data_IF_323681169178
#
_entry.id   IF_323681169178
#
_cell.length_a   1.000
_cell.length_b   1.000
_cell.length_c   1.000
_cell.angle_alpha   90.00
_cell.angle_beta   90.00
_cell.angle_gamma   90.00
#
_symmetry.space_group_name_H-M   'P 1'
#
loop_
_entity.id
_entity.type
_entity.pdbx_description
1 polymer ?
#
# COMPACT_ATOMS: atom_id res chain seq x y z
N UNK A 1 1.62 26.26 -7.02
CA UNK A 1 0.95 24.89 -6.91
C UNK A 1 0.37 24.94 -5.87
N UNK A 2 -0.96 23.79 -6.11
CA UNK A 2 -1.89 23.42 -4.90
C UNK A 2 -1.43 22.68 -3.67
N UNK A 3 -2.25 22.22 -2.73
CA UNK A 3 -1.86 21.08 -2.35
C UNK A 3 -2.54 19.87 -3.47
N UNK A 4 -3.53 20.25 -3.82
CA UNK A 4 -4.56 19.13 -4.65
C UNK A 4 -3.46 18.65 -5.83
N UNK A 5 -3.38 19.73 -6.36
CA UNK A 5 -1.64 19.48 -7.49
C UNK A 5 -0.28 18.16 -7.09
N UNK A 6 -0.25 18.63 -5.67
CA UNK A 6 1.27 17.98 -5.14
C UNK A 6 0.97 15.99 -4.87
N UNK A 7 -0.44 16.42 -4.26
CA UNK A 7 -0.83 14.94 -4.11
C UNK A 7 -1.57 14.41 -5.27
N UNK A 8 -2.05 15.09 -6.53
CA UNK A 8 -1.83 14.33 -7.93
C UNK A 8 -1.07 13.85 -7.97
N UNK A 9 -0.11 14.73 -8.18
CA UNK A 9 1.48 14.68 -8.76
C UNK A 9 1.84 13.12 -8.10
N UNK A 10 2.38 13.49 -6.55
CA UNK A 10 2.33 11.58 -5.87
C UNK A 10 1.66 10.37 -6.32
N UNK A 11 0.41 11.17 -6.42
CA UNK A 11 -0.70 9.91 -7.10
C UNK A 11 -0.22 9.15 -8.58
N UNK A 12 0.07 10.51 -9.46
CA UNK A 12 0.67 9.95 -10.42
C UNK A 12 2.11 9.34 -10.58
N UNK A 13 3.08 10.16 -9.63
CA UNK A 13 4.35 9.16 -9.35
C UNK A 13 3.80 6.97 -8.76
N UNK A 14 3.02 7.38 -7.28
CA UNK A 14 2.88 6.14 -7.32
C UNK A 14 2.36 5.21 -8.52
N UNK A 15 1.31 5.35 -9.43
CA UNK A 15 1.10 4.44 -10.22
C UNK A 15 2.29 4.16 -11.31
N UNK A 16 2.87 5.50 -11.75
CA UNK A 16 3.68 4.67 -12.46
C UNK A 16 4.96 3.93 -11.81
N UNK A 17 5.52 3.85 -10.36
CA UNK A 17 5.77 2.95 -9.57
C UNK A 17 5.14 1.79 -9.64
N UNK A 18 3.87 1.76 -9.08
CA UNK A 18 2.84 0.41 -9.23
C UNK A 18 2.91 -0.15 -10.30
N UNK A 19 2.93 0.68 -12.13
CA UNK A 19 3.00 -0.05 -12.80
C UNK A 19 4.27 -0.45 -13.66
N UNK A 20 5.30 -0.31 -13.46
CA UNK A 20 7.02 -0.50 -13.82
C UNK A 20 7.04 -1.35 -12.89
N UNK A 21 6.67 -1.69 -11.79
CA UNK A 21 6.77 -3.27 -10.90
C UNK A 21 5.96 -4.44 -11.55
N UNK A 22 5.17 -4.23 -11.74
CA UNK A 22 4.11 -4.90 -12.73
C UNK A 22 4.52 -5.65 -13.74
N UNK A 23 5.73 -4.76 -14.88
CA UNK A 23 6.01 -4.58 -16.17
C UNK A 23 7.28 -5.71 -15.79
N UNK A 24 7.76 -5.15 -14.60
CA UNK A 24 8.94 -6.06 -14.34
C UNK A 24 9.05 -7.54 -13.54
N UNK A 25 7.94 -7.54 -12.86
CA UNK A 25 7.68 -8.53 -12.55
C UNK A 25 6.02 -8.77 -12.21
N UNK A 26 5.36 -9.86 -13.17
CA UNK A 26 4.10 -10.03 -13.52
C UNK A 26 4.05 -10.77 -12.30
N UNK A 27 3.17 -10.33 -11.32
CA UNK A 27 3.05 -11.14 -10.02
C UNK A 27 1.63 -11.82 -10.26
N UNK A 28 0.90 -13.22 -9.76
CA UNK A 28 -0.19 -13.63 -9.65
C UNK A 28 -0.98 -13.31 -8.81
N UNK A 29 -0.66 -12.57 -7.77
CA UNK A 29 -1.90 -12.06 -6.83
C UNK A 29 -2.86 -11.39 -7.70
N UNK A 30 -2.76 -10.64 -8.66
CA UNK A 30 -3.94 -9.69 -9.36
C UNK A 30 -5.51 -10.76 -9.48
N UNK A 31 -4.28 -12.07 -10.65
CA UNK A 31 -5.30 -12.92 -11.44
C UNK A 31 -6.29 -13.21 -10.00
N UNK A 32 -5.81 -13.71 -8.99
CA UNK A 32 -6.71 -14.25 -8.09
C UNK A 32 -7.77 -13.90 -7.57
N UNK A 33 -8.04 -12.27 -7.58
CA UNK A 33 -8.79 -12.06 -7.02
C UNK A 33 -10.11 -11.48 -8.21
N UNK A 34 -9.89 -11.75 -9.28
CA UNK A 34 -11.07 -11.66 -10.68
C UNK A 34 -11.25 -13.44 -11.23
N UNK A 35 -10.86 -13.83 -10.18
CA UNK A 35 -11.29 -15.45 -10.48
C UNK A 35 -10.59 -15.98 -11.72
N UNK A 36 -9.54 -15.66 -12.32
CA UNK A 36 -9.16 -16.58 -13.70
C UNK A 36 -7.52 -15.86 -13.45
N UNK A 37 -7.11 -17.32 -14.06
CA UNK A 37 -5.29 -17.26 -13.92
C UNK A 37 -4.80 -16.37 -15.00
N UNK A 38 -4.76 -14.73 -14.80
CA UNK A 38 -4.10 -14.22 -15.07
C UNK A 38 -2.57 -14.35 -15.53
N UNK A 39 -2.26 -14.06 -17.51
CA UNK A 39 -1.35 -14.42 -18.27
C UNK A 39 -0.66 -13.12 -17.64
N UNK A 40 1.04 -13.58 -17.67
CA UNK A 40 1.75 -12.48 -17.44
C UNK A 40 1.41 -11.28 -18.42
N UNK A 41 1.14 -11.63 -19.53
CA UNK A 41 0.99 -10.29 -20.66
C UNK A 41 -0.51 -9.96 -20.29
N UNK A 42 -1.46 -10.11 -20.11
CA UNK A 42 -2.42 -9.19 -19.21
C UNK A 42 -2.19 -7.96 -17.54
N UNK A 43 -1.09 -8.68 -16.98
CA UNK A 43 -0.93 -8.00 -15.88
C UNK A 43 0.14 -7.12 -16.14
N UNK A 44 1.26 -7.28 -17.50
CA UNK A 44 1.97 -6.19 -18.15
C UNK A 44 1.06 -5.06 -19.06
N UNK A 45 0.30 -5.61 -19.74
CA UNK A 45 -0.55 -4.69 -20.11
C UNK A 45 -1.60 -3.22 -19.57
N UNK A 46 -1.38 -4.29 -18.59
CA UNK A 46 -2.43 -3.52 -17.28
C UNK A 46 -1.14 -2.26 -16.50
N UNK A 47 -0.15 -3.12 -15.98
CA UNK A 47 1.33 -2.00 -16.01
C UNK A 47 1.67 -1.10 -16.74
N UNK A 48 1.61 -1.18 -17.90
CA UNK A 48 1.90 -0.46 -19.31
C UNK A 48 0.66 1.07 -19.56
N UNK A 49 -0.48 0.47 -19.26
CA UNK A 49 -1.38 1.76 -18.94
C UNK A 49 -1.36 2.29 -17.82
N UNK A 50 -0.53 2.32 -16.45
CA UNK A 50 -0.89 2.72 -15.24
C UNK A 50 0.32 3.69 -15.35
N UNK A 51 1.60 2.84 -16.56
CA UNK A 51 3.39 4.31 -16.56
C UNK A 51 2.72 4.33 -17.20
N UNK A 52 1.81 4.60 -19.00
CA UNK A 52 1.48 5.69 -19.53
C UNK A 52 0.42 6.81 -18.82
N UNK A 53 -0.45 6.20 -17.91
CA UNK A 53 -1.81 7.38 -17.81
C UNK A 53 -0.72 8.13 -16.89
N UNK A 54 -0.11 7.56 -16.03
CA UNK A 54 1.11 8.33 -14.32
C UNK A 54 2.00 9.33 -15.11
N UNK A 55 2.73 8.83 -16.25
CA UNK A 55 3.77 9.93 -16.89
C UNK A 55 3.27 10.54 -18.04
N UNK A 56 1.48 10.27 -18.49
CA UNK A 56 0.69 11.10 -18.79
C UNK A 56 0.57 12.45 -18.11
N UNK A 57 -0.34 12.37 -16.75
CA UNK A 57 -0.56 13.10 -15.86
C UNK A 57 0.48 13.96 -15.50
N UNK A 58 1.54 13.98 -15.33
CA UNK A 58 2.74 14.09 -15.15
C UNK A 58 2.87 15.42 -16.29
N UNK A 59 3.08 15.06 -17.23
CA UNK A 59 4.15 15.42 -18.36
C UNK A 59 2.77 16.41 -19.23
N UNK A 60 1.89 15.96 -19.56
CA UNK A 60 0.77 16.57 -20.32
C UNK A 60 -0.51 17.32 -19.60
N UNK A 61 -0.51 16.69 -18.27
CA UNK A 61 -1.57 17.16 -17.19
C UNK A 61 -3.25 17.17 -18.21
N UNK A 62 -4.29 17.80 -17.49
CA UNK A 62 -4.98 18.07 -18.17
C UNK A 62 -6.16 17.06 -17.57
N UNK A 63 -7.73 17.65 -18.09
CA UNK A 63 -8.78 16.74 -17.68
C UNK A 63 -8.70 15.39 -17.85
N UNK A 64 -8.46 14.79 -19.09
CA UNK A 64 -8.09 13.49 -19.37
C UNK A 64 -7.51 12.43 -18.48
N UNK A 65 -6.14 12.74 -18.49
CA UNK A 65 -4.94 12.55 -18.09
C UNK A 65 -5.37 12.12 -16.06
N UNK A 66 -5.49 13.38 -15.59
CA UNK A 66 -6.23 13.43 -14.36
C UNK A 66 -7.37 12.47 -13.79
N UNK A 67 -8.26 12.50 -14.78
CA UNK A 67 -9.88 11.36 -15.09
C UNK A 67 -8.99 9.90 -14.81
N UNK A 68 -8.07 9.88 -15.87
CA UNK A 68 -7.36 8.32 -16.22
C UNK A 68 -6.69 7.74 -14.89
N UNK A 69 -6.17 8.53 -14.46
CA UNK A 69 -5.35 8.33 -12.96
C UNK A 69 -6.20 8.01 -12.04
N UNK A 70 -7.32 9.18 -11.97
CA UNK A 70 -9.02 8.56 -10.68
C UNK A 70 -9.56 7.64 -10.96
N UNK A 71 -9.33 7.15 -12.18
CA UNK A 71 -10.62 6.09 -12.97
C UNK A 71 -9.41 4.58 -12.45
N UNK A 72 -8.09 4.61 -12.33
CA UNK A 72 -7.13 3.47 -11.85
C UNK A 72 -7.07 3.51 -10.57
N UNK A 73 -6.87 4.37 -9.66
CA UNK A 73 -7.55 4.45 -8.53
C UNK A 73 -8.67 3.88 -7.82
N UNK A 74 -9.85 4.31 -8.68
CA UNK A 74 -10.82 3.68 -8.38
C UNK A 74 -11.04 2.40 -8.14
N UNK A 75 -10.65 1.99 -9.63
CA UNK A 75 -10.15 0.31 -10.14
C UNK A 75 -9.35 -0.38 -9.00
N UNK A 76 -8.46 -0.01 -8.66
CA UNK A 76 -7.55 -0.37 -7.57
C UNK A 76 -8.56 -0.47 -6.38
N UNK A 77 -9.24 0.91 -6.00
CA UNK A 77 -10.02 0.51 -4.31
C UNK A 77 -10.86 -0.58 -4.53
N UNK A 78 -11.37 -0.80 -5.74
CA UNK A 78 -12.57 -2.13 -6.08
C UNK A 78 -11.65 -3.05 -5.97
N UNK A 79 -10.55 -3.30 -6.38
CA UNK A 79 -9.62 -4.86 -6.34
C UNK A 79 -9.34 -5.35 -5.18
N UNK A 80 -9.26 -4.42 -4.12
CA UNK A 80 -8.75 -4.55 -2.73
C UNK A 80 -9.99 -4.63 -1.93
N UNK A 81 -10.92 -4.09 -2.08
CA UNK A 81 -12.08 -4.46 -1.49
C UNK A 81 -12.44 -5.42 -1.64
N UNK A 82 -12.58 -5.78 -3.11
CA UNK A 82 -12.80 -7.75 -3.51
C UNK A 82 -11.87 -8.55 -2.68
N UNK A 83 -10.31 -8.30 -3.02
CA UNK A 83 -9.14 -9.01 -1.99
C UNK A 83 -9.92 -9.02 -0.62
N UNK A 84 -10.26 -7.85 0.30
CA UNK A 84 -11.26 -8.14 1.55
C UNK A 84 -11.82 -9.31 1.68
N UNK A 85 -13.03 -8.92 0.82
CA UNK A 85 -14.29 -9.75 0.95
C UNK A 85 -13.72 -11.03 0.50
N UNK A 86 -12.37 -11.79 0.14
CA UNK A 86 -12.51 -13.08 -0.32
C UNK A 86 -11.54 -13.78 0.74
N UNK A 87 -10.82 -12.80 1.75
CA UNK A 87 -9.90 -13.27 2.28
C UNK A 87 -8.46 -13.50 1.46
N UNK A 88 -8.19 -12.63 0.25
CA UNK A 88 -7.06 -12.86 -0.50
C UNK A 88 -5.88 -12.80 0.37
N UNK A 89 -4.41 -13.14 0.24
CA UNK A 89 -3.29 -12.83 1.24
C UNK A 89 -2.56 -11.64 0.74
N UNK A 90 -2.99 -11.22 -1.01
CA UNK A 90 -2.23 -9.95 -1.74
C UNK A 90 -3.63 -9.61 -2.35
N UNK A 91 -3.00 -8.04 -2.66
CA UNK A 91 -3.87 -7.42 -3.50
C UNK A 91 -3.49 -7.45 -4.90
N UNK A 92 -2.19 -7.29 -5.59
CA UNK A 92 -1.68 -7.45 -6.56
C UNK A 92 -1.53 -5.98 -7.10
N UNK A 93 -1.68 -4.79 -6.09
CA UNK A 93 -1.53 -3.27 -6.71
C UNK A 93 -0.43 -3.15 -6.95
N UNK A 94 0.59 -3.47 -6.53
CA UNK A 94 2.28 -2.57 -6.64
C UNK A 94 3.25 -4.22 -7.04
N UNK A 95 2.61 -5.42 -7.84
CA UNK A 95 3.53 -6.30 -7.86
C UNK A 95 3.81 -7.20 -6.56
N UNK A 96 5.23 -7.35 -6.95
CA UNK A 96 5.72 -8.05 -5.95
C UNK A 96 6.32 -7.02 -4.09
N UNK A 97 5.22 -5.47 -4.34
CA UNK A 97 5.97 -4.97 -3.20
C UNK A 97 4.55 -4.76 -3.04
N UNK A 98 3.48 -5.75 -3.09
CA UNK A 98 2.18 -5.92 -3.00
C UNK A 98 1.67 -6.29 -1.31
N UNK A 99 1.02 -5.74 -0.51
CA UNK A 99 0.78 -6.26 1.20
C UNK A 99 -0.59 -7.15 1.12
N UNK A 100 -0.90 -7.88 2.38
CA UNK A 100 -2.49 -7.92 2.29
C UNK A 100 -3.48 -7.16 2.35
N UNK A 101 -4.26 -7.04 1.74
CA UNK A 101 -5.20 -6.11 1.16
C UNK A 101 -6.04 -5.39 3.06
N UNK A 102 -6.05 -4.20 2.90
CA UNK A 102 -6.58 -3.67 3.67
C UNK A 102 -7.28 -2.36 3.45
N UNK A 103 -8.50 -2.01 4.63
CA UNK A 103 -9.26 -1.43 4.80
C UNK A 103 -8.23 0.23 4.53
N UNK A 104 -7.50 0.49 4.95
CA UNK A 104 -6.23 1.56 4.77
C UNK A 104 -6.21 1.63 3.06
N UNK A 105 -5.36 0.79 2.70
CA UNK A 105 -5.66 0.82 1.08
C UNK A 105 -6.66 1.04 0.23
N UNK A 106 -8.01 0.62 0.73
CA UNK A 106 -8.98 0.72 0.14
C UNK A 106 -9.29 2.44 0.19
N UNK A 107 -8.91 2.79 1.41
CA UNK A 107 -9.51 4.46 1.50
C UNK A 107 -8.39 5.04 1.22
N UNK A 108 -7.37 4.89 0.88
CA UNK A 108 -6.28 5.73 0.31
C UNK A 108 -6.45 5.65 -1.17
N UNK A 109 -7.19 4.61 -1.89
CA UNK A 109 -6.89 4.69 -2.89
C UNK A 109 -8.27 5.20 -3.52
N UNK A 110 -9.42 5.75 -2.27
CA UNK A 110 -10.51 6.50 -3.12
C UNK A 110 -10.18 8.17 -2.74
N UNK A 111 -9.08 8.02 -2.01
CA UNK A 111 -8.73 9.54 -1.60
C UNK A 111 -8.12 9.75 -2.79
N UNK A 112 -6.99 9.36 -3.17
CA UNK A 112 -6.40 9.74 -4.83
C UNK A 112 -6.93 9.80 -6.06
N UNK A 113 -8.20 8.70 -5.89
CA UNK A 113 -8.89 8.76 -7.06
C UNK A 113 -9.74 10.42 -7.08
N UNK A 114 -10.65 10.47 -5.91
CA UNK A 114 -11.05 11.66 -5.60
C UNK A 114 -10.32 13.17 -5.91
N UNK A 115 -8.81 12.84 -5.32
CA UNK A 115 -8.12 14.29 -5.56
C UNK A 115 -7.99 14.21 -7.35
N UNK A 116 -7.78 12.70 -7.72
CA UNK A 116 -7.26 12.93 -9.10
C UNK A 116 -8.21 13.30 -10.23
N UNK A 117 -9.58 13.26 -10.00
CA UNK A 117 -11.16 14.05 -10.49
C UNK A 117 -10.91 15.34 -10.14
N UNK A 118 -10.30 15.52 -8.78
CA UNK A 118 -10.46 17.23 -8.74
C UNK A 118 -9.58 18.05 -9.80
N UNK A 119 -8.40 17.31 -9.53
CA UNK A 119 -7.05 17.91 -10.31
C UNK A 119 -7.54 17.76 -11.90
N UNK A 120 -8.61 17.23 -12.24
CA UNK A 120 -8.78 17.80 -13.77
C UNK A 120 -9.17 19.16 -14.41
N UNK A 121 -9.44 19.67 -13.36
CA UNK A 121 -9.76 21.34 -13.59
C UNK A 121 -8.77 21.87 -13.46
N UNK A 122 -7.29 21.45 -13.47
CA UNK A 122 -5.71 22.02 -13.36
C UNK A 122 -5.95 22.62 -14.53
N UNK A 123 -5.17 23.78 -15.07
CA UNK A 123 -4.62 24.35 -15.90
C UNK A 123 -2.93 23.67 -16.58
N UNK A 124 -2.36 23.07 -15.51
CA UNK A 124 -1.03 23.28 -15.62
C UNK A 124 -0.76 21.68 -15.47
N UNK A 125 0.31 21.41 -16.21
CA UNK A 125 0.94 19.84 -16.06
C UNK A 125 1.75 19.82 -14.76
N UNK A 126 1.57 18.75 -13.56
CA UNK A 126 2.73 19.04 -12.45
C UNK A 126 4.67 19.57 -12.98
N UNK A 127 4.60 18.84 -13.33
CA UNK A 127 6.04 18.99 -14.11
C UNK A 127 6.53 20.40 -14.45
N UNK A 128 5.37 21.15 -15.50
CA UNK A 128 5.55 22.60 -16.11
C UNK A 128 5.65 23.54 -14.88
N UNK A 129 4.21 23.18 -13.73
CA UNK A 129 4.85 23.98 -12.45
C UNK A 129 5.81 23.69 -11.67
N UNK A 130 6.50 22.20 -11.29
CA UNK A 130 7.77 22.53 -10.71
C UNK A 130 8.55 23.31 -12.08
N UNK A 131 8.80 23.18 -12.94
CA UNK A 131 9.58 23.64 -13.82
C UNK A 131 9.80 25.18 -13.50
N UNK A 132 8.33 25.74 -13.61
CA UNK A 132 7.93 27.27 -13.49
C UNK A 132 9.12 27.43 -11.74
N UNK A 133 8.19 26.81 -11.16
CA UNK A 133 8.41 27.19 -9.41
C UNK A 133 10.30 27.36 -9.67
N UNK A 134 11.01 26.05 -9.98
CA UNK A 134 12.36 26.47 -10.05
C UNK A 134 13.12 27.69 -10.57
N UNK A 135 12.46 27.57 -11.66
CA UNK A 135 12.99 29.37 -12.33
C UNK A 135 12.82 30.53 -11.87
N UNK A 136 11.83 30.58 -10.74
CA UNK A 136 11.42 31.60 -10.36
C UNK A 136 12.14 31.86 -8.86
N UNK A 137 11.94 30.56 -8.28
CA UNK A 137 13.21 30.56 -6.67
C UNK A 137 13.49 29.31 -6.96
N UNK A 138 14.78 28.67 -6.93
CA UNK A 138 15.56 27.20 -6.86
C UNK A 138 15.29 26.78 -5.36
N UNK A 139 15.00 26.92 -4.54
CA UNK A 139 14.31 27.18 -3.45
C UNK A 139 13.31 26.44 -3.34
N UNK A 140 12.14 26.89 -3.95
CA UNK A 140 10.66 26.85 -3.45
C UNK A 140 10.74 25.04 -4.33
N UNK A 141 11.27 25.75 -5.67
CA UNK A 141 11.26 24.27 -7.03
C UNK A 141 11.47 23.16 -6.47
N UNK A 142 12.49 23.21 -5.52
CA UNK A 142 13.19 21.95 -4.40
C UNK A 142 12.64 21.38 -3.60
N UNK A 143 11.74 22.53 -2.89
CA UNK A 143 10.79 21.96 -1.58
C UNK A 143 9.63 21.38 -1.93
N UNK A 144 9.37 21.86 -3.15
CA UNK A 144 7.81 21.25 -4.02
C UNK A 144 8.36 19.64 -4.24
N UNK A 145 9.31 19.41 -5.28
CA UNK A 145 9.90 18.51 -5.32
C UNK A 145 9.98 17.50 -4.14
N UNK A 146 10.69 17.72 -3.25
CA UNK A 146 10.49 17.45 -1.84
C UNK A 146 9.48 16.81 -1.56
N UNK A 147 8.69 17.78 -1.33
CA UNK A 147 6.94 17.63 -1.08
C UNK A 147 6.29 16.42 -1.65
N UNK A 148 6.06 16.73 -2.77
CA UNK A 148 5.91 15.60 -3.95
C UNK A 148 6.18 14.21 -3.32
N UNK A 149 7.98 13.73 -3.43
CA UNK A 149 8.32 12.99 -3.60
C UNK A 149 8.38 12.34 -2.03
N UNK A 150 7.69 12.80 -0.80
CA UNK A 150 8.06 12.60 0.36
C UNK A 150 6.42 12.16 0.51
N UNK A 151 5.47 12.62 -0.33
CA UNK A 151 3.83 12.48 -0.38
C UNK A 151 3.76 11.01 -0.45
N UNK A 152 4.14 10.63 -1.82
CA UNK A 152 4.22 9.69 -2.60
C UNK A 152 4.93 8.76 -2.43
N UNK A 153 6.40 8.63 -1.65
CA UNK A 153 6.99 7.97 -0.11
C UNK A 153 6.11 7.03 0.92
N UNK A 154 5.66 8.17 1.32
CA UNK A 154 4.94 7.67 2.61
C UNK A 154 3.11 7.10 1.95
N UNK A 155 2.33 7.35 1.03
CA UNK A 155 1.30 6.67 0.14
C UNK A 155 2.06 4.90 0.01
N UNK A 156 3.28 5.02 -0.65
CA UNK A 156 4.10 3.91 -0.88
C UNK A 156 3.98 2.84 0.25
N UNK A 157 4.78 3.67 1.21
CA UNK A 157 4.30 3.08 2.82
C UNK A 157 3.44 2.46 3.72
N UNK A 158 2.23 3.23 3.22
CA UNK A 158 1.04 2.74 3.79
C UNK A 158 0.64 2.13 3.14
N UNK A 159 0.64 1.87 1.77
CA UNK A 159 0.04 0.54 0.62
C UNK A 159 0.91 -0.12 1.36
N UNK A 160 1.81 -0.45 1.23
CA UNK A 160 2.58 -1.93 1.58
C UNK A 160 3.09 -2.23 2.79
N UNK A 161 3.93 -1.29 3.16
CA UNK A 161 4.39 -1.73 4.83
C UNK A 161 3.44 -1.73 5.95
N UNK A 162 2.73 -0.72 6.23
CA UNK A 162 1.69 -0.20 7.10
C UNK A 162 0.95 -1.17 7.64
N UNK A 163 -0.19 -1.92 6.30
CA UNK A 163 -0.46 -2.94 6.96
C UNK A 163 -0.24 -4.28 7.83
N UNK A 164 0.92 -4.59 7.25
CA UNK A 164 1.45 -6.03 7.57
C UNK A 164 2.31 -5.22 9.18
N UNK A 165 2.58 -3.83 9.49
CA UNK A 165 3.55 -3.67 10.65
C UNK A 165 1.58 -3.43 11.46
N UNK A 166 0.68 -3.61 11.11
CA UNK A 166 -0.32 -3.24 12.23
C UNK A 166 -0.89 -4.67 12.26
N UNK A 167 -0.61 -5.74 11.15
CA UNK A 167 -0.80 -6.90 11.28
C UNK A 167 -0.13 -7.79 12.60
N UNK A 168 1.14 -7.61 12.42
CA UNK A 168 2.06 -7.52 13.81
C UNK A 168 1.80 -7.34 14.88
N UNK A 169 1.38 -5.41 15.05
CA UNK A 169 1.02 -5.05 16.34
C UNK A 169 0.32 -6.07 16.84
N UNK A 170 -1.33 -6.48 16.17
CA UNK A 170 -2.69 -6.61 16.71
C UNK A 170 -2.66 -8.49 17.05
N UNK A 171 -1.57 -9.16 16.82
CA UNK A 171 -0.75 -10.32 16.56
C UNK A 171 0.20 -10.12 18.31
N UNK A 172 0.92 -9.63 18.39
CA UNK A 172 1.71 -9.16 19.57
C UNK A 172 0.56 -8.97 21.16
N UNK A 173 -0.36 -7.99 21.14
CA UNK A 173 -1.54 -7.95 22.09
C UNK A 173 -1.77 -8.84 22.53
N UNK A 174 -2.71 -9.21 21.25
CA UNK A 174 -2.95 -10.70 21.25
C UNK A 174 -2.58 -12.15 22.48
N UNK A 175 -1.33 -12.13 21.63
CA UNK A 175 -0.37 -12.95 22.26
C UNK A 175 -0.10 -12.72 24.22
N UNK A 176 -0.03 -11.38 24.12
CA UNK A 176 0.40 -10.52 25.57
C UNK A 176 -0.69 -10.59 26.78
N UNK A 177 -1.93 -11.52 25.93
CA UNK A 177 -3.17 -10.75 26.63
C UNK A 177 -3.71 -12.79 27.31
N UNK A 178 -3.04 -13.41 26.36
CA UNK A 178 -3.41 -14.66 26.67
C UNK A 178 -2.31 -15.16 27.42
N UNK A 179 -0.99 -14.27 27.54
CA UNK A 179 0.01 -14.98 28.50
C UNK A 179 -0.19 -14.05 29.73
N UNK A 180 -0.88 -13.38 30.19
CA UNK A 180 -1.38 -12.79 31.26
C UNK A 180 -2.82 -13.66 31.22
N UNK A 181 -3.61 -14.18 31.63
CA UNK A 181 -4.44 -15.39 31.58
C UNK A 181 -3.58 -16.59 32.37
N UNK A 182 -2.36 -16.95 31.33
CA UNK A 182 -2.14 -18.31 31.94
C UNK A 182 -0.93 -18.12 33.06
N UNK A 183 -0.67 -16.80 33.00
CA UNK A 183 0.07 -16.76 34.73
C UNK A 183 -0.92 -16.67 35.83
N UNK A 184 -2.58 -16.76 35.72
CA UNK A 184 -3.30 -16.32 36.76
C UNK A 184 -3.87 -17.91 37.64
N UNK A 185 -3.08 -19.02 36.81
CA UNK A 185 -3.47 -19.88 37.78
C UNK A 185 -2.34 -20.59 38.43
N UNK A 186 -2.52 -20.50 39.37
CA UNK A 186 -2.09 -20.31 41.06
C UNK A 186 -1.52 -21.79 40.58
N UNK A 187 -0.53 -22.67 40.98
CA UNK A 187 0.41 -23.63 40.98
C UNK A 187 -0.98 -24.70 41.52
N UNK A 188 -1.26 -25.72 41.06
CA UNK A 188 -1.92 -26.79 41.83
C UNK A 188 -1.22 -27.00 42.91
N UNK A 189 -1.73 -26.88 44.39
CA UNK A 189 -0.74 -27.05 45.72
C UNK A 189 -0.36 -28.74 45.49
N UNK A 190 0.61 -28.79 45.31
CA UNK A 190 1.30 -30.06 45.59
C UNK A 190 0.20 -31.18 46.40
N UNK A 191 -0.07 -32.33 45.86
CA UNK A 191 -1.20 -33.16 46.52
C UNK A 191 0.01 -33.61 47.80
N UNK A 192 0.00 -33.04 49.34
CA UNK A 192 0.50 -33.93 50.20
C UNK A 192 0.54 -35.67 50.50
N UNK A 193 1.48 -36.35 49.49
CA UNK A 193 1.63 -37.65 49.76
C UNK A 193 2.45 -38.47 48.44
N UNK A 194 3.82 -37.83 47.38
CA UNK A 194 3.69 -38.96 46.99
C UNK A 194 5.14 -39.05 48.12
N UNK A 195 5.58 -40.50 48.09
CA UNK A 195 7.01 -40.44 49.22
C UNK A 195 8.32 -40.57 47.94
N UNK A 196 9.21 -39.78 48.30
CA UNK A 196 10.50 -39.76 47.44
C UNK A 196 11.26 -40.96 47.95
N UNK A 197 11.56 -42.04 46.56
CA UNK A 197 12.51 -42.73 46.41
C UNK A 197 13.74 -42.49 47.66
N UNK A 198 13.92 -43.08 48.39
CA UNK A 198 15.53 -43.15 48.64
C UNK A 198 16.16 -44.06 48.13
N UNK A 199 16.99 -43.31 47.20
CA UNK A 199 18.36 -43.48 46.34
C UNK A 199 19.31 -44.15 47.30
N UNK A 200 18.90 -45.63 46.39
CA UNK A 200 20.32 -46.34 47.04
C UNK A 200 21.58 -46.58 47.37
N UNK A 201 22.11 -46.32 48.59
CA UNK A 201 23.82 -46.14 48.76
C UNK A 201 24.24 -47.54 48.42
N UNK A 202 25.33 -47.57 47.37
CA UNK A 202 25.59 -48.59 47.18
C UNK A 202 27.20 -48.42 47.59
N UNK A 203 27.56 -49.28 47.80
CA UNK A 203 29.09 -49.13 48.70
C UNK A 203 30.56 -48.66 47.52
#
# INVERSE_FOLDING_TARGET
MSVLSAIHASAAILLVVAGVAKLARPADGFAGLVGFRARPFLVRTLGGGEVVAGAGALWLGGPVAASAVGLLYAAFALAVLRALLIGAESCGCFGPLDAPPSRVHVGGNLVLAGVSFLAAGADIAPVQAIAQSISDSPAVGAALVAEIVLIAGLGLVAFTALPEALGARTARAARHDAGTLFRSVPPLAAEPGEPVPVEGRRR
#
